data_IF_322121031296
#
_entry.id   IF_322121031296
#
_cell.length_a   1.000
_cell.length_b   1.000
_cell.length_c   1.000
_cell.angle_alpha   90.00
_cell.angle_beta   90.00
_cell.angle_gamma   90.00
#
_symmetry.space_group_name_H-M   'P 1'
#
loop_
_entity.id
_entity.type
_entity.pdbx_description
1 polymer ?
#
# COMPACT_ATOMS: atom_id res chain seq x y z
N UNK A 1 -34.56 -55.00 48.52
CA UNK A 1 -33.95 -54.04 49.46
C UNK A 1 -33.33 -52.89 48.50
N UNK A 2 -33.90 -51.70 48.65
CA UNK A 2 -33.74 -50.41 48.90
C UNK A 2 -32.57 -49.66 48.41
N UNK A 3 -32.47 -48.64 48.33
CA UNK A 3 -33.46 -47.21 47.78
C UNK A 3 -32.65 -46.65 47.11
N UNK A 4 -33.00 -45.68 46.11
CA UNK A 4 -33.49 -44.50 45.77
C UNK A 4 -32.45 -43.50 46.19
N UNK A 5 -31.92 -42.72 45.12
CA UNK A 5 -31.94 -41.42 44.92
C UNK A 5 -31.19 -40.64 44.20
N UNK A 6 -31.73 -39.78 42.93
CA UNK A 6 -31.25 -38.76 42.45
C UNK A 6 -29.98 -38.05 42.46
N UNK A 7 -29.49 -37.46 41.65
CA UNK A 7 -29.04 -36.19 41.03
C UNK A 7 -28.71 -35.60 39.70
N UNK A 8 -30.01 -35.10 38.86
CA UNK A 8 -29.33 -33.93 38.05
C UNK A 8 -28.30 -33.81 37.04
N UNK A 9 -28.60 -33.84 35.99
CA UNK A 9 -28.93 -32.92 35.31
C UNK A 9 -27.66 -31.80 34.68
N UNK A 10 -26.45 -32.41 34.28
CA UNK A 10 -26.17 -31.48 33.61
C UNK A 10 -25.30 -31.95 32.15
N UNK A 11 -25.88 -32.47 31.56
CA UNK A 11 -24.96 -33.67 30.13
C UNK A 11 -25.87 -32.83 28.77
N UNK A 12 -26.50 -31.77 28.87
CA UNK A 12 -27.14 -30.97 27.46
C UNK A 12 -26.79 -29.60 27.36
N UNK A 13 -26.09 -28.81 27.68
CA UNK A 13 -25.56 -27.26 27.31
C UNK A 13 -24.24 -26.88 26.50
N UNK A 14 -23.83 -28.60 26.38
CA UNK A 14 -21.94 -28.42 25.75
C UNK A 14 -21.88 -28.37 24.39
N UNK A 15 -23.43 -28.24 23.57
CA UNK A 15 -23.47 -28.39 22.10
C UNK A 15 -23.92 -27.35 21.23
N UNK A 16 -24.08 -26.21 21.63
CA UNK A 16 -24.85 -24.87 21.12
C UNK A 16 -23.97 -23.70 21.02
N UNK A 17 -22.64 -23.78 21.56
CA UNK A 17 -21.58 -22.84 21.21
C UNK A 17 -20.44 -22.88 20.09
N UNK A 18 -20.49 -23.91 19.47
CA UNK A 18 -19.36 -24.42 18.57
C UNK A 18 -19.60 -24.56 17.09
N UNK A 19 -20.80 -23.69 16.60
CA UNK A 19 -21.07 -23.61 15.40
C UNK A 19 -20.67 -22.47 14.71
N UNK A 20 -19.76 -21.17 15.91
CA UNK A 20 -19.39 -20.01 15.36
C UNK A 20 -18.53 -20.22 13.77
N UNK A 21 -19.69 -20.30 12.79
CA UNK A 21 -18.71 -20.35 11.76
C UNK A 21 -17.97 -19.41 11.00
N UNK A 22 -16.73 -18.75 11.43
CA UNK A 22 -15.84 -17.88 10.90
C UNK A 22 -15.98 -18.24 9.08
N UNK A 23 -16.97 -16.58 9.11
CA UNK A 23 -17.27 -16.74 7.69
C UNK A 23 -15.54 -16.11 6.90
N UNK A 24 -14.45 -16.90 6.37
CA UNK A 24 -13.37 -16.70 5.61
C UNK A 24 -13.75 -15.84 4.83
N UNK A 25 -14.21 -14.68 5.06
CA UNK A 25 -13.86 -13.86 3.56
C UNK A 25 -12.51 -14.11 2.70
N UNK A 26 -12.89 -14.73 1.55
CA UNK A 26 -11.92 -14.59 0.59
C UNK A 26 -11.61 -12.84 0.20
N UNK A 27 -10.45 -12.83 0.22
CA UNK A 27 -9.92 -11.53 -0.32
C UNK A 27 -10.22 -11.16 -2.03
N UNK A 28 -10.92 -10.47 -2.14
CA UNK A 28 -11.63 -10.13 -3.97
C UNK A 28 -10.03 -10.26 -4.61
N UNK A 29 -10.31 -10.79 -5.39
CA UNK A 29 -8.77 -10.82 -6.21
C UNK A 29 -9.13 -9.78 -7.08
N UNK A 30 -7.77 -8.59 -7.48
CA UNK A 30 -8.29 -7.17 -7.76
C UNK A 30 -7.01 -7.75 -9.13
N UNK A 31 -7.68 -7.85 -10.23
CA UNK A 31 -6.91 -7.58 -11.37
C UNK A 31 -7.16 -5.69 -12.01
N UNK A 32 -5.87 -4.84 -11.82
CA UNK A 32 -5.81 -3.92 -11.81
C UNK A 32 -5.61 -3.71 -13.27
N UNK A 33 -6.27 -3.00 -14.34
CA UNK A 33 -5.45 -2.39 -16.21
C UNK A 33 -5.04 -1.18 -15.48
N UNK A 34 -3.52 -1.03 -16.77
CA UNK A 34 -2.51 -0.15 -16.61
C UNK A 34 -3.87 0.51 -18.05
N UNK A 35 -3.97 1.80 -17.14
CA UNK A 35 -4.83 2.73 -17.85
C UNK A 35 -3.78 3.87 -18.53
N UNK A 36 -3.03 4.05 -18.06
CA UNK A 36 -2.02 5.20 -18.71
C UNK A 36 -0.61 5.30 -17.76
N UNK A 37 0.70 5.60 -18.11
CA UNK A 37 2.05 5.03 -17.66
C UNK A 37 3.09 6.91 -18.44
N UNK A 38 3.67 7.08 -16.99
CA UNK A 38 3.98 8.36 -17.70
C UNK A 38 5.96 8.22 -16.67
N UNK A 39 6.86 8.34 -17.48
CA UNK A 39 8.03 8.63 -17.26
C UNK A 39 8.09 9.91 -16.53
N UNK A 40 8.17 9.70 -15.16
CA UNK A 40 8.67 11.10 -14.51
C UNK A 40 10.44 11.41 -14.56
N UNK A 41 11.19 10.27 -14.05
CA UNK A 41 12.75 11.01 -13.66
C UNK A 41 13.28 10.24 -14.41
N UNK A 42 14.07 9.99 -15.68
CA UNK A 42 15.18 9.47 -16.61
C UNK A 42 16.53 9.08 -16.14
N UNK A 43 16.93 8.35 -15.96
CA UNK A 43 18.24 8.06 -15.11
C UNK A 43 19.44 8.72 -16.44
N UNK A 44 20.58 9.59 -15.99
CA UNK A 44 21.35 10.12 -16.49
C UNK A 44 20.58 11.16 -17.07
N UNK A 45 19.79 12.25 -17.00
CA UNK A 45 20.13 13.10 -16.71
C UNK A 45 19.54 13.97 -15.71
N UNK A 46 19.73 15.26 -15.89
CA UNK A 46 20.11 16.26 -14.81
C UNK A 46 21.42 16.47 -13.90
N UNK A 47 22.30 15.36 -14.30
CA UNK A 47 23.36 15.56 -13.30
C UNK A 47 23.16 14.38 -12.30
N UNK A 48 22.26 13.03 -12.12
CA UNK A 48 21.46 12.15 -11.84
C UNK A 48 21.57 10.70 -12.04
N UNK A 49 22.37 9.75 -11.53
CA UNK A 49 22.42 8.45 -12.07
C UNK A 49 21.79 7.71 -11.82
N UNK A 50 20.78 7.73 -11.08
CA UNK A 50 19.67 7.03 -10.55
C UNK A 50 18.79 7.58 -9.76
N UNK A 51 16.79 7.03 -9.55
CA UNK A 51 16.25 7.58 -9.06
C UNK A 51 14.93 6.61 -8.59
N UNK A 52 14.99 7.03 -6.87
CA UNK A 52 14.69 5.83 -6.09
C UNK A 52 14.03 6.20 -4.91
N UNK A 53 13.41 5.51 -4.06
CA UNK A 53 12.54 5.95 -3.39
C UNK A 53 11.12 6.76 -3.75
N UNK A 54 10.29 6.09 -4.40
CA UNK A 54 9.59 7.15 -4.54
C UNK A 54 8.19 7.62 -3.51
N UNK A 55 7.82 8.39 -3.48
CA UNK A 55 6.45 9.59 -2.77
C UNK A 55 5.81 9.88 -3.12
N UNK A 56 4.18 9.37 -3.61
CA UNK A 56 3.51 10.02 -4.65
C UNK A 56 2.05 10.62 -3.22
N UNK A 57 1.58 11.81 -3.30
CA UNK A 57 0.81 12.18 -2.10
C UNK A 57 -0.33 13.52 -3.05
N UNK A 58 -1.57 13.24 -2.50
CA UNK A 58 -2.17 14.78 -2.81
C UNK A 58 -1.80 15.76 -1.71
N UNK A 59 -1.74 16.91 -2.32
CA UNK A 59 -1.80 18.21 -1.05
C UNK A 59 -3.16 18.33 -0.67
N UNK A 60 -3.93 18.94 0.41
CA UNK A 60 -5.16 19.33 0.76
C UNK A 60 -5.89 20.11 0.02
N UNK A 61 -5.29 20.79 -0.94
CA UNK A 61 -6.04 21.46 -2.20
C UNK A 61 -6.23 20.65 -3.23
N UNK A 62 -5.57 19.22 -3.42
CA UNK A 62 -6.26 18.26 -4.48
C UNK A 62 -4.61 18.56 -5.73
N UNK A 63 -3.55 19.11 -5.63
CA UNK A 63 -2.44 19.10 -6.02
C UNK A 63 -1.50 17.90 -6.01
N UNK A 64 -1.54 16.86 -6.84
CA UNK A 64 -0.32 15.73 -6.83
C UNK A 64 0.97 16.19 -6.73
N UNK A 65 1.16 15.46 -6.20
CA UNK A 65 2.88 15.68 -5.70
C UNK A 65 3.59 14.27 -6.05
N UNK A 66 4.82 14.49 -6.64
CA UNK A 66 5.75 13.25 -7.32
C UNK A 66 7.18 13.24 -6.44
N UNK A 67 7.83 12.73 -5.46
CA UNK A 67 9.02 13.42 -4.77
C UNK A 67 9.76 11.74 -5.23
N UNK A 68 10.64 12.05 -5.32
CA UNK A 68 11.72 10.79 -5.54
C UNK A 68 13.43 11.10 -4.99
N UNK A 69 14.38 10.32 -4.58
CA UNK A 69 15.46 10.54 -4.14
C UNK A 69 16.26 10.09 -5.34
N UNK A 70 16.84 11.56 -5.83
CA UNK A 70 18.00 11.49 -6.58
C UNK A 70 19.05 11.62 -6.31
N UNK A 71 19.65 10.37 -7.11
CA UNK A 71 21.05 9.63 -6.49
C UNK A 71 22.18 10.01 -7.68
N UNK A 72 23.05 11.17 -7.23
CA UNK A 72 24.11 12.05 -7.83
C UNK A 72 25.78 10.35 -8.56
N UNK A 73 25.72 9.21 -7.43
CA UNK A 73 26.73 8.23 -7.98
C UNK A 73 26.83 7.56 -8.16
N UNK A 74 25.80 6.60 -7.35
CA UNK A 74 25.44 5.21 -6.93
C UNK A 74 24.02 4.66 -6.49
N UNK A 75 23.92 3.40 -6.51
CA UNK A 75 22.76 2.94 -6.32
C UNK A 75 22.77 2.48 -4.47
N UNK A 76 24.09 2.64 -4.01
CA UNK A 76 23.70 2.82 -2.25
C UNK A 76 22.90 3.85 -1.80
N UNK A 77 22.87 3.51 -0.49
CA UNK A 77 21.92 4.81 0.23
C UNK A 77 22.61 5.71 1.21
N UNK A 78 24.19 5.42 1.02
CA UNK A 78 24.78 6.34 1.81
C UNK A 78 25.45 7.09 0.44
N UNK A 79 25.64 8.68 0.20
CA UNK A 79 26.47 9.36 -0.66
C UNK A 79 25.24 10.40 -0.97
N UNK A 80 25.99 11.35 -2.41
CA UNK A 80 25.20 12.26 -2.41
C UNK A 80 23.82 12.14 -3.50
N UNK A 81 22.91 12.93 -3.01
CA UNK A 81 21.65 12.84 -3.11
C UNK A 81 20.84 14.46 -2.48
N UNK A 82 19.81 14.33 -3.60
CA UNK A 82 18.60 15.07 -2.88
C UNK A 82 17.25 14.64 -3.85
N UNK A 83 15.86 15.88 -3.04
CA UNK A 83 15.00 14.91 -3.64
C UNK A 83 14.82 15.82 -5.16
N UNK A 84 14.41 15.08 -6.11
CA UNK A 84 13.61 15.61 -6.81
C UNK A 84 11.99 15.59 -6.83
N UNK A 85 11.41 16.65 -6.98
CA UNK A 85 10.01 17.03 -6.63
C UNK A 85 9.06 17.56 -8.03
N UNK A 86 7.98 16.78 -8.44
CA UNK A 86 7.52 17.17 -9.41
C UNK A 86 6.05 17.92 -8.73
N UNK A 87 5.15 18.20 -9.45
CA UNK A 87 3.79 18.79 -8.76
C UNK A 87 2.65 18.67 -10.13
N UNK A 88 1.72 18.24 -10.09
CA UNK A 88 0.13 18.84 -10.68
C UNK A 88 -0.58 19.28 -10.62
N UNK A 89 -1.19 20.27 -11.27
CA UNK A 89 -2.92 20.40 -10.64
C UNK A 89 -4.38 19.48 -11.37
N UNK A 90 -3.33 19.23 -12.19
CA UNK A 90 -4.39 17.95 -12.89
C UNK A 90 -4.56 17.13 -12.29
N UNK A 91 -4.31 16.33 -11.30
CA UNK A 91 -4.25 14.86 -10.90
C UNK A 91 -3.34 14.16 -12.05
N UNK A 92 -1.92 14.56 -12.14
CA UNK A 92 -1.12 13.86 -13.16
C UNK A 92 -1.38 13.63 -14.34
N UNK A 93 -2.60 14.53 -14.92
CA UNK A 93 -2.58 14.47 -16.38
C UNK A 93 -1.44 15.20 -17.22
N UNK A 94 -1.04 16.71 -16.59
CA UNK A 94 0.27 16.99 -16.94
C UNK A 94 1.34 17.17 -15.70
N UNK A 95 2.55 16.69 -16.14
CA UNK A 95 3.55 17.02 -15.30
C UNK A 95 4.69 17.86 -15.79
N UNK A 96 5.28 18.87 -15.55
CA UNK A 96 5.87 20.03 -16.23
C UNK A 96 7.29 18.68 -16.41
N UNK A 97 7.63 18.86 -17.94
CA UNK A 97 8.75 18.29 -18.37
C UNK A 97 9.93 19.35 -17.90
N UNK A 98 11.20 18.38 -17.62
CA UNK A 98 12.59 19.28 -16.85
C UNK A 98 13.07 19.99 -18.38
N UNK A 99 12.72 20.86 -18.64
CA UNK A 99 13.62 21.41 -20.09
C UNK A 99 14.74 21.32 -19.51
N UNK A 100 15.85 20.17 -20.74
CA UNK A 100 17.06 20.41 -20.15
C UNK A 100 17.79 20.87 -20.18
#
# INVERSE_FOLDING_TARGET
>A
MAGNNVCCRFGLLFSLFCFVRVSHAQPAVVAPIVVEEQLLWLAGTAGVRYYRIPLLSYTPHGSLVAVCEARKKGLADAGPKFLAIRRSEDKGASLPSVLY
#
